data_IF_685523663980
#
_entry.id   IF_685523663980
#
_cell.length_a   1.000
_cell.length_b   1.000
_cell.length_c   1.000
_cell.angle_alpha   90.00
_cell.angle_beta   90.00
_cell.angle_gamma   90.00
#
_symmetry.space_group_name_H-M   'P 1'
#
loop_
_entity.id
_entity.type
_entity.pdbx_description
1 polymer ?
#
# COMPACT_ATOMS: atom_id res chain seq x y z
N UNK A 1 51.71 -30.85 -42.49
CA UNK A 1 50.40 -30.93 -41.20
C UNK A 1 50.15 -30.39 -40.18
N UNK A 2 49.37 -29.77 -39.76
CA UNK A 2 49.17 -29.45 -38.58
C UNK A 2 47.26 -29.59 -38.29
N UNK A 3 46.91 -30.14 -37.21
CA UNK A 3 45.59 -30.98 -37.41
C UNK A 3 44.70 -29.65 -37.18
N UNK A 4 43.46 -30.27 -37.46
CA UNK A 4 41.96 -29.92 -36.90
C UNK A 4 41.66 -30.26 -35.67
N UNK A 5 41.63 -29.04 -35.04
CA UNK A 5 40.34 -29.40 -33.63
C UNK A 5 39.84 -28.15 -33.28
N UNK A 6 38.86 -27.75 -33.96
CA UNK A 6 37.33 -26.74 -33.91
C UNK A 6 36.14 -27.66 -33.75
N UNK A 7 36.23 -27.69 -32.22
CA UNK A 7 35.63 -28.32 -31.52
C UNK A 7 33.94 -27.54 -31.36
N UNK A 8 33.00 -27.94 -32.21
CA UNK A 8 31.85 -27.72 -32.04
C UNK A 8 31.60 -27.56 -30.83
N UNK A 9 31.39 -26.57 -29.86
CA UNK A 9 30.64 -26.28 -28.64
C UNK A 9 30.60 -25.03 -28.39
N UNK A 10 30.77 -24.21 -29.23
CA UNK A 10 30.55 -22.43 -28.54
C UNK A 10 29.38 -22.04 -29.17
N UNK A 11 28.49 -22.34 -29.79
CA UNK A 11 27.27 -21.73 -29.90
C UNK A 11 25.84 -21.86 -28.25
N UNK A 12 26.34 -22.96 -27.50
CA UNK A 12 25.32 -23.15 -26.50
C UNK A 12 26.24 -22.40 -25.56
N UNK A 13 27.35 -21.38 -25.29
CA UNK A 13 27.92 -20.92 -24.07
C UNK A 13 27.35 -19.59 -24.63
N UNK A 14 27.12 -18.83 -26.31
CA UNK A 14 26.50 -17.67 -26.87
C UNK A 14 25.43 -17.84 -26.52
N UNK A 15 24.60 -18.89 -26.40
CA UNK A 15 23.13 -18.98 -26.43
C UNK A 15 22.69 -18.07 -24.38
N UNK A 16 23.94 -19.35 -23.85
CA UNK A 16 23.66 -19.03 -22.35
C UNK A 16 23.83 -17.29 -21.71
N UNK A 17 24.92 -17.30 -22.50
CA UNK A 17 25.62 -15.73 -21.91
C UNK A 17 24.75 -15.09 -22.34
N UNK A 18 24.33 -14.78 -23.57
CA UNK A 18 22.96 -14.08 -24.07
C UNK A 18 22.12 -14.17 -23.08
N UNK A 19 21.56 -15.34 -22.90
CA UNK A 19 20.11 -15.11 -21.95
C UNK A 19 20.43 -14.35 -20.70
N UNK A 20 21.49 -14.49 -19.96
CA UNK A 20 22.05 -14.15 -18.90
C UNK A 20 22.34 -12.40 -19.25
N UNK A 21 22.78 -11.85 -20.17
CA UNK A 21 22.92 -10.38 -20.53
C UNK A 21 21.90 -9.60 -20.66
N UNK A 22 20.68 -10.29 -21.20
CA UNK A 22 19.19 -10.15 -21.42
C UNK A 22 18.63 -10.27 -19.82
N UNK A 23 18.84 -11.10 -19.25
CA UNK A 23 18.57 -10.82 -17.88
C UNK A 23 18.72 -9.78 -16.81
N UNK A 24 20.45 -9.83 -17.07
CA UNK A 24 20.88 -8.15 -16.40
C UNK A 24 20.65 -7.02 -17.23
N UNK A 25 19.89 -7.12 -18.09
CA UNK A 25 19.45 -5.86 -18.87
C UNK A 25 18.15 -5.82 -18.43
N UNK A 26 17.24 -6.71 -18.30
CA UNK A 26 15.95 -6.37 -18.24
C UNK A 26 15.69 -6.19 -16.40
N UNK A 27 16.97 -6.94 -15.34
CA UNK A 27 16.49 -6.38 -14.32
C UNK A 27 16.70 -4.96 -14.22
N UNK A 28 17.38 -4.00 -15.13
CA UNK A 28 16.90 -2.68 -14.92
C UNK A 28 15.85 -1.65 -15.24
N UNK A 29 15.28 -2.88 -16.36
CA UNK A 29 13.94 -2.55 -16.94
C UNK A 29 12.72 -2.43 -15.78
N UNK A 30 12.45 -3.36 -14.85
CA UNK A 30 11.81 -3.68 -13.94
C UNK A 30 12.03 -2.88 -12.59
N UNK A 31 12.66 -1.62 -12.63
CA UNK A 31 12.75 -1.40 -11.14
C UNK A 31 11.35 -0.88 -11.20
N UNK A 32 10.70 -1.79 -10.08
CA UNK A 32 9.39 -1.68 -9.65
C UNK A 32 9.63 0.49 -8.86
N UNK A 33 9.23 0.97 -9.63
CA UNK A 33 8.87 2.40 -9.00
C UNK A 33 7.61 1.94 -7.96
N UNK A 34 8.11 1.54 -6.58
CA UNK A 34 7.19 1.99 -5.36
C UNK A 34 6.22 3.36 -5.64
N UNK A 35 5.60 3.39 -6.04
CA UNK A 35 4.97 4.82 -6.13
C UNK A 35 5.30 5.35 -5.03
N UNK A 36 5.40 6.62 -4.69
CA UNK A 36 4.90 7.10 -3.13
C UNK A 36 4.08 7.10 -2.66
N UNK A 37 3.60 7.09 -2.04
CA UNK A 37 2.33 6.89 -0.48
C UNK A 37 2.05 8.39 -0.64
N UNK A 38 1.43 8.75 -1.59
CA UNK A 38 0.85 10.23 -1.78
C UNK A 38 0.09 10.25 -0.12
N UNK A 39 0.18 11.47 0.24
CA UNK A 39 -0.40 12.09 1.19
C UNK A 39 -2.29 12.20 1.76
N UNK A 40 -2.49 11.40 -0.16
CA UNK A 40 -3.70 11.60 -0.05
C UNK A 40 -4.30 10.22 0.44
N UNK A 41 -3.65 9.42 1.32
CA UNK A 41 -4.39 7.66 1.53
C UNK A 41 -5.03 8.25 2.93
N UNK A 42 -4.64 9.25 3.67
CA UNK A 42 -5.32 9.67 4.77
C UNK A 42 -6.14 9.55 4.21
N UNK A 43 -7.26 8.84 5.84
CA UNK A 43 -8.94 9.09 5.95
C UNK A 43 -8.80 10.10 7.23
N UNK A 44 -9.83 11.33 6.61
CA UNK A 44 -9.95 11.76 8.51
C UNK A 44 -11.50 11.90 8.34
N UNK A 45 -11.80 11.69 9.63
CA UNK A 45 -13.07 11.79 10.21
C UNK A 45 -13.74 12.68 10.74
N UNK A 46 -14.68 13.51 11.19
CA UNK A 46 -14.82 14.33 11.82
C UNK A 46 -16.78 14.27 12.44
N UNK A 47 -17.03 14.32 13.74
CA UNK A 47 -18.14 13.78 13.25
C UNK A 47 -19.13 14.60 14.95
N UNK A 48 -20.14 14.59 15.54
CA UNK A 48 -20.75 15.14 16.75
C UNK A 48 -20.37 14.52 18.17
N UNK A 49 -20.34 12.84 17.61
CA UNK A 49 -20.22 11.82 18.44
C UNK A 49 -19.33 10.43 17.89
N UNK A 50 -18.91 9.58 18.54
CA UNK A 50 -18.29 8.58 17.81
C UNK A 50 -17.97 7.35 19.28
N UNK A 51 -19.08 6.25 18.50
CA UNK A 51 -19.26 4.87 19.88
C UNK A 51 -18.10 3.84 19.31
N UNK A 52 -17.07 3.34 19.95
CA UNK A 52 -16.10 2.47 19.49
C UNK A 52 -16.68 0.96 20.62
N UNK A 53 -17.39 0.01 19.45
CA UNK A 53 -17.48 -1.37 20.15
C UNK A 53 -16.26 -2.50 19.68
N UNK A 54 -15.88 -3.11 20.57
CA UNK A 54 -15.01 -3.81 20.20
C UNK A 54 -14.86 -5.34 20.56
N UNK A 55 -16.29 -5.71 21.05
CA UNK A 55 -16.91 -6.98 20.62
C UNK A 55 -16.94 -7.33 19.11
N UNK A 56 -17.98 -6.17 18.86
CA UNK A 56 -18.38 -5.88 17.57
C UNK A 56 -17.10 -5.70 16.34
N UNK A 57 -16.26 -5.45 16.83
CA UNK A 57 -15.30 -4.74 15.58
C UNK A 57 -15.21 -3.85 14.92
N UNK A 58 -16.26 -2.44 15.08
CA UNK A 58 -16.76 -1.76 14.54
C UNK A 58 -16.70 -0.47 15.16
N UNK A 59 -16.37 0.86 14.55
CA UNK A 59 -16.48 2.16 14.96
C UNK A 59 -17.60 3.07 14.33
N UNK A 60 -18.62 3.59 15.18
CA UNK A 60 -19.65 4.42 14.41
C UNK A 60 -19.74 5.98 14.59
N UNK A 61 -19.59 6.78 13.91
CA UNK A 61 -19.68 7.87 14.15
C UNK A 61 -21.00 8.92 13.88
N UNK A 62 -21.79 9.64 14.62
CA UNK A 62 -22.91 10.60 14.45
C UNK A 62 -22.89 11.61 14.58
N UNK A 63 -23.25 12.15 13.82
CA UNK A 63 -24.13 13.66 13.90
C UNK A 63 -23.03 14.34 13.05
N UNK A 64 -23.75 15.08 12.06
CA UNK A 64 -22.61 16.00 11.23
C UNK A 64 -21.58 15.51 10.48
N UNK A 65 -21.40 14.11 10.16
CA UNK A 65 -20.12 13.33 9.78
C UNK A 65 -19.57 13.86 8.38
N UNK A 66 -18.44 13.87 8.96
CA UNK A 66 -17.96 14.18 7.14
C UNK A 66 -16.36 13.57 7.19
N UNK A 67 -16.24 12.71 6.01
CA UNK A 67 -14.95 11.87 6.21
C UNK A 67 -14.29 12.87 4.36
N UNK A 68 -13.13 12.70 4.75
CA UNK A 68 -12.29 13.46 3.88
C UNK A 68 -11.33 12.55 3.39
N UNK A 69 -10.45 12.16 2.36
CA UNK A 69 -9.74 11.35 1.60
C UNK A 69 -9.35 12.31 0.85
N UNK A 70 -8.03 12.88 0.43
CA UNK A 70 -7.64 13.96 -0.41
C UNK A 70 -8.64 14.60 -0.91
N UNK A 71 -9.20 15.11 -1.95
CA UNK A 71 -10.39 15.39 -2.90
C UNK A 71 -11.26 14.77 -2.49
N UNK A 72 -11.62 13.76 -1.63
CA UNK A 72 -12.72 13.16 -1.88
C UNK A 72 -14.16 13.56 -0.54
N UNK A 73 -15.40 14.52 -0.51
CA UNK A 73 -15.40 14.31 0.62
C UNK A 73 -16.77 13.79 1.06
N UNK A 74 -16.83 12.79 1.61
CA UNK A 74 -18.29 12.02 2.38
C UNK A 74 -18.97 12.50 3.62
N UNK A 75 -20.13 12.58 3.16
CA UNK A 75 -21.37 13.07 4.34
C UNK A 75 -22.22 12.80 4.21
N UNK A 76 -22.48 12.95 5.73
CA UNK A 76 -24.07 11.61 6.20
C UNK A 76 -24.05 12.25 7.20
N UNK A 77 -25.10 11.33 8.16
CA UNK A 77 -25.71 11.61 9.46
C UNK A 77 -25.08 10.46 10.37
N UNK A 78 -24.30 9.63 10.03
CA UNK A 78 -23.98 8.47 10.38
C UNK A 78 -22.95 7.58 9.29
N UNK A 79 -21.87 7.10 10.06
CA UNK A 79 -21.36 6.13 9.62
C UNK A 79 -20.77 5.00 10.41
N UNK A 80 -19.75 4.41 10.06
CA UNK A 80 -19.92 2.78 10.69
C UNK A 80 -19.03 2.31 9.88
N UNK A 81 -17.48 1.80 10.37
CA UNK A 81 -16.34 1.05 9.92
C UNK A 81 -15.80 0.25 10.71
N UNK A 82 -15.96 -1.09 9.61
CA UNK A 82 -15.60 -2.25 10.61
C UNK A 82 -13.74 -2.46 9.98
N UNK A 83 -13.71 -3.40 10.94
CA UNK A 83 -12.22 -3.29 11.19
C UNK A 83 -12.05 -5.06 10.24
N UNK A 84 -11.47 -5.45 9.59
CA UNK A 84 -11.02 -6.27 9.00
C UNK A 84 -10.11 -7.17 10.18
N UNK A 85 -9.89 -8.37 10.02
CA UNK A 85 -9.68 -9.48 10.71
C UNK A 85 -7.84 -9.39 10.05
N UNK A 86 -7.31 -9.10 11.13
CA UNK A 86 -5.68 -8.52 11.34
C UNK A 86 -5.13 -7.53 10.78
N UNK A 87 -5.97 -6.48 11.21
CA UNK A 87 -5.44 -4.75 11.04
C UNK A 87 -5.79 -4.68 12.81
N UNK A 88 -4.47 -4.24 13.60
CA UNK A 88 -4.45 -3.81 14.37
C UNK A 88 -4.39 -2.34 14.50
N UNK A 89 -5.26 -1.77 15.84
CA UNK A 89 -5.73 -0.20 15.22
C UNK A 89 -4.55 0.20 15.95
N UNK A 90 -3.67 -0.18 16.80
CA UNK A 90 -2.76 0.56 17.32
C UNK A 90 -1.44 1.04 16.89
N UNK A 91 -0.94 0.37 15.49
CA UNK A 91 0.06 0.89 14.41
C UNK A 91 -0.34 2.46 13.79
N UNK A 92 -1.81 2.50 13.62
CA UNK A 92 -1.89 3.95 12.90
C UNK A 92 -1.93 5.43 13.63
N UNK A 93 -1.12 5.61 14.42
CA UNK A 93 -1.18 6.35 16.18
C UNK A 93 -0.87 7.87 15.40
N UNK A 94 -1.07 8.06 14.38
CA UNK A 94 -1.19 9.76 13.61
C UNK A 94 -2.48 10.14 13.15
N UNK A 95 -3.90 9.53 13.43
CA UNK A 95 -4.44 9.87 12.72
C UNK A 95 -6.06 9.15 13.18
N UNK A 96 -5.89 8.39 13.99
CA UNK A 96 -7.35 7.78 14.29
C UNK A 96 -7.79 8.08 16.17
N UNK A 97 -6.51 8.91 16.92
CA UNK A 97 -7.10 9.64 18.19
C UNK A 97 -7.42 10.95 17.45
N UNK A 98 -8.96 10.40 18.66
CA UNK A 98 -9.88 11.01 18.46
C UNK A 98 -9.37 12.39 19.89
N UNK A 99 -8.84 13.41 19.22
CA UNK A 99 -8.24 14.55 20.19
C UNK A 99 -9.43 15.02 20.82
N UNK A 100 -9.75 14.93 22.10
CA UNK A 100 -10.87 15.09 22.55
C UNK A 100 -10.82 16.88 22.82
N UNK A 101 -10.81 17.51 22.51
CA UNK A 101 -10.55 19.56 22.65
C UNK A 101 -11.99 19.44 23.57
N UNK A 102 -11.33 18.95 24.88
CA UNK A 102 -12.51 19.41 25.76
C UNK A 102 -12.66 21.26 25.87
N UNK A 103 -14.03 21.14 25.48
CA UNK A 103 -14.79 22.54 24.96
C UNK A 103 -15.25 22.98 27.20
N UNK A 104 -14.35 23.70 27.08
CA UNK A 104 -14.92 24.96 28.28
C UNK A 104 -15.61 26.21 27.74
#
# INVERSE_FOLDING_TARGET
MNTLVYKKWSGRIYLVVSLAMVALLFSWLFRAEAAPQTKDDVVRIVSDRLEADEQQRQVVFIGNVVAKQGELTILGDRMTIFYLEGENPESNDEGLGAKIDRIT
#
